data_IF_598842665671
#
_entry.id   IF_598842665671
#
_cell.length_a   1.000
_cell.length_b   1.000
_cell.length_c   1.000
_cell.angle_alpha   90.00
_cell.angle_beta   90.00
_cell.angle_gamma   90.00
#
_symmetry.space_group_name_H-M   'P 1'
#
loop_
_entity.id
_entity.type
_entity.pdbx_description
1 polymer ?
#
# COMPACT_ATOMS: atom_id res chain seq x y z
N UNK A 1 -18.80 31.95 21.33
CA UNK A 1 -19.40 32.72 20.85
C UNK A 1 -21.23 32.42 20.91
N UNK A 2 -21.66 33.36 21.77
CA UNK A 2 -23.46 33.03 21.74
C UNK A 2 -23.86 33.54 20.19
N UNK A 3 -23.58 33.22 19.12
CA UNK A 3 -23.67 33.15 18.19
C UNK A 3 -23.24 31.48 17.25
N UNK A 4 -23.65 30.75 17.71
CA UNK A 4 -23.51 29.36 17.00
C UNK A 4 -22.03 29.46 16.35
N UNK A 5 -20.39 28.99 16.91
CA UNK A 5 -19.84 28.86 16.53
C UNK A 5 -19.64 27.91 15.06
N UNK A 6 -19.25 27.70 14.18
CA UNK A 6 -18.63 26.79 13.19
C UNK A 6 -17.63 25.85 13.76
N UNK A 7 -18.14 24.66 14.11
CA UNK A 7 -17.65 23.55 15.05
C UNK A 7 -16.45 23.32 13.22
N UNK A 8 -14.83 23.21 13.53
CA UNK A 8 -14.02 23.03 12.20
C UNK A 8 -13.81 21.78 12.92
N UNK A 9 -13.95 20.58 11.44
CA UNK A 9 -13.94 19.52 12.03
C UNK A 9 -12.13 18.99 11.26
N UNK A 10 -11.20 18.91 12.31
CA UNK A 10 -10.00 18.78 11.54
C UNK A 10 -9.18 17.17 11.40
N UNK A 11 -8.49 16.89 11.00
CA UNK A 11 -8.10 15.44 10.41
C UNK A 11 -6.91 15.78 10.33
N UNK A 12 -6.20 15.16 11.30
CA UNK A 12 -4.31 15.14 11.46
C UNK A 12 -4.14 13.97 11.11
N UNK A 13 -3.01 14.20 9.90
CA UNK A 13 -2.36 12.92 9.42
C UNK A 13 -0.76 12.89 9.49
N UNK A 14 -0.27 12.14 9.50
CA UNK A 14 1.50 12.05 9.96
C UNK A 14 1.45 10.89 10.38
N UNK A 15 3.29 11.08 10.58
CA UNK A 15 3.68 9.78 11.18
C UNK A 15 3.34 9.79 12.55
N UNK A 16 4.00 8.39 13.66
CA UNK A 16 3.69 8.47 14.68
C UNK A 16 4.18 9.59 15.68
N UNK A 17 4.91 10.17 15.11
CA UNK A 17 5.54 11.01 15.87
C UNK A 17 4.56 12.07 16.38
N UNK A 18 3.47 12.38 15.23
CA UNK A 18 2.77 13.28 15.43
C UNK A 18 1.96 13.19 16.86
N UNK A 19 1.44 11.84 16.67
CA UNK A 19 0.64 11.46 17.98
C UNK A 19 1.19 11.48 19.71
N UNK A 20 2.57 11.30 19.36
CA UNK A 20 3.39 11.42 20.47
C UNK A 20 3.45 12.67 20.56
N UNK A 21 3.77 13.59 19.77
CA UNK A 21 3.99 15.06 20.36
C UNK A 21 2.68 15.63 20.89
N UNK A 22 1.31 14.97 20.41
CA UNK A 22 0.03 15.72 20.80
C UNK A 22 -0.01 15.43 22.09
N UNK A 23 -0.09 14.33 22.39
CA UNK A 23 0.00 14.15 23.84
C UNK A 23 0.83 15.04 24.99
N UNK A 24 1.79 15.66 24.35
CA UNK A 24 2.55 16.28 25.12
C UNK A 24 1.82 17.61 25.41
N UNK A 25 0.90 18.21 24.44
CA UNK A 25 0.07 19.31 24.98
C UNK A 25 -1.20 18.77 25.62
N UNK A 26 -1.55 19.05 26.57
CA UNK A 26 -2.98 18.32 26.99
C UNK A 26 -4.03 19.43 26.43
N UNK A 27 -4.25 20.37 26.77
CA UNK A 27 -5.43 21.29 25.81
C UNK A 27 -5.93 21.04 25.15
N UNK A 28 -4.89 20.60 24.06
CA UNK A 28 -5.26 20.31 22.62
C UNK A 28 -5.20 18.91 22.44
N UNK A 29 -4.64 18.07 23.30
CA UNK A 29 -5.09 16.19 23.01
C UNK A 29 -6.40 15.95 23.70
N UNK A 30 -6.92 16.74 24.68
CA UNK A 30 -8.44 16.77 25.52
C UNK A 30 -8.94 16.74 24.19
N UNK A 31 -8.84 17.28 23.13
CA UNK A 31 -9.90 17.80 22.28
C UNK A 31 -9.67 16.62 20.81
N UNK A 32 -9.33 15.91 20.70
CA UNK A 32 -8.75 14.99 19.91
C UNK A 32 -10.41 13.42 20.13
N UNK A 33 -10.82 13.73 19.23
CA UNK A 33 -12.20 12.67 19.55
C UNK A 33 -11.59 11.04 19.00
N UNK A 34 -10.47 11.35 18.10
CA UNK A 34 -10.54 9.68 17.25
C UNK A 34 -9.20 10.03 17.30
N UNK A 35 -8.76 8.32 17.57
CA UNK A 35 -6.86 8.29 16.95
C UNK A 35 -7.04 6.78 16.14
N UNK A 36 -6.55 6.88 15.33
CA UNK A 36 -6.41 5.85 14.67
C UNK A 36 -4.73 5.55 13.77
N UNK A 37 -3.98 4.15 13.84
CA UNK A 37 -3.36 4.07 13.12
C UNK A 37 -3.60 3.12 11.91
N UNK A 38 -2.55 3.44 11.01
CA UNK A 38 -2.54 2.45 9.59
C UNK A 38 -1.94 1.71 9.61
N UNK A 39 -2.12 0.34 9.60
CA UNK A 39 -1.76 -0.94 10.03
C UNK A 39 -1.23 -1.13 8.41
N UNK A 40 0.15 -1.97 8.00
CA UNK A 40 0.31 -2.71 6.78
C UNK A 40 -0.98 -3.29 6.63
N UNK A 41 -0.79 -3.84 5.52
CA UNK A 41 -2.05 -4.75 4.54
C UNK A 41 -2.03 -6.39 4.75
N UNK A 42 -2.71 -6.80 5.21
CA UNK A 42 -2.96 -8.60 5.51
C UNK A 42 -2.81 -8.54 3.44
N UNK A 43 -2.75 -10.28 3.56
CA UNK A 43 -2.48 -10.69 2.16
C UNK A 43 -3.44 -10.60 1.34
N UNK A 44 -4.76 -10.50 1.92
CA UNK A 44 -6.32 -10.76 1.21
C UNK A 44 -6.29 -9.11 0.68
N UNK A 45 -6.03 -8.04 1.67
CA UNK A 45 -6.19 -6.89 1.52
C UNK A 45 -5.08 -6.53 0.27
N UNK A 46 -3.80 -6.91 0.20
CA UNK A 46 -2.95 -6.61 -0.95
C UNK A 46 -3.33 -7.08 -2.39
N UNK A 47 -4.12 -8.09 -2.11
CA UNK A 47 -4.72 -9.09 -3.27
C UNK A 47 -5.67 -8.11 -3.81
N UNK A 48 -6.50 -7.50 -2.91
CA UNK A 48 -7.52 -6.47 -3.47
C UNK A 48 -7.49 -5.76 -3.65
N UNK A 49 -6.02 -4.50 -3.36
CA UNK A 49 -5.30 -3.35 -3.59
C UNK A 49 -4.95 -3.44 -5.25
N UNK A 50 -4.23 -4.68 -5.28
CA UNK A 50 -3.46 -4.93 -6.81
C UNK A 50 -4.85 -5.09 -7.92
N UNK A 51 -5.50 -5.44 -7.33
CA UNK A 51 -6.80 -5.83 -8.71
C UNK A 51 -7.44 -4.41 -8.44
N UNK A 52 -7.90 -3.74 -7.55
CA UNK A 52 -8.39 -2.12 -7.21
C UNK A 52 -7.59 -1.57 -8.14
N UNK A 53 -6.51 -1.67 -8.29
CA UNK A 53 -5.06 -0.53 -8.99
C UNK A 53 -4.82 -0.74 -10.46
N UNK A 54 -5.21 -2.20 -10.69
CA UNK A 54 -5.49 -2.98 -12.13
C UNK A 54 -6.80 -2.08 -12.72
N UNK A 55 -7.77 -2.68 -11.99
CA UNK A 55 -9.15 -2.17 -12.64
C UNK A 55 -8.87 -0.53 -12.44
N UNK A 56 -8.75 0.02 -11.88
CA UNK A 56 -8.44 1.72 -11.53
C UNK A 56 -7.70 2.11 -13.49
N UNK A 57 -6.27 1.39 -13.43
CA UNK A 57 -5.58 0.87 -14.90
C UNK A 57 -6.20 0.95 -15.79
N UNK A 58 -7.56 0.28 -16.03
CA UNK A 58 -8.12 -0.13 -17.17
C UNK A 58 -8.06 -1.11 -17.41
N UNK A 59 -7.54 -1.90 -16.74
CA UNK A 59 -7.68 -3.60 -17.30
C UNK A 59 -9.10 -4.01 -16.96
N UNK A 60 -9.49 -4.73 -17.89
CA UNK A 60 -10.57 -5.53 -18.22
C UNK A 60 -11.35 -6.47 -17.31
N UNK A 61 -12.22 -6.58 -16.36
CA UNK A 61 -12.33 -7.64 -15.35
C UNK A 61 -12.69 -8.73 -15.55
N UNK A 62 -13.16 -8.54 -17.24
CA UNK A 62 -13.16 -10.33 -18.38
C UNK A 62 -11.86 -11.11 -18.08
N UNK A 63 -11.14 -10.12 -18.23
CA UNK A 63 -9.41 -10.86 -18.36
C UNK A 63 -9.33 -11.65 -17.35
N UNK A 64 -8.36 -13.24 -17.66
CA UNK A 64 -7.75 -13.63 -16.58
C UNK A 64 -6.97 -12.83 -15.70
N UNK A 65 -6.91 -13.17 -14.66
CA UNK A 65 -5.96 -12.14 -13.63
C UNK A 65 -4.49 -11.50 -14.42
N UNK A 66 -4.03 -10.95 -14.17
CA UNK A 66 -3.19 -10.45 -14.41
C UNK A 66 -1.59 -11.14 -13.54
N UNK A 67 -1.94 -11.16 -11.95
CA UNK A 67 -1.06 -11.34 -11.06
C UNK A 67 -1.93 -12.90 -10.78
N UNK A 68 -1.18 -14.11 -10.24
CA UNK A 68 -1.80 -15.39 -10.03
C UNK A 68 -1.86 -15.26 -8.62
N UNK A 69 -3.01 -15.81 -8.10
CA UNK A 69 -3.03 -16.30 -6.57
C UNK A 69 -1.64 -16.71 -5.70
N UNK A 70 -1.05 -17.36 -6.20
CA UNK A 70 0.14 -17.86 -5.97
C UNK A 70 1.56 -16.52 -5.78
N UNK A 71 1.50 -15.63 -6.96
CA UNK A 71 2.11 -14.57 -6.71
C UNK A 71 2.14 -13.52 -5.69
N UNK A 72 0.42 -13.23 -5.07
CA UNK A 72 0.41 -12.55 -3.73
C UNK A 72 1.21 -12.41 -2.77
N UNK A 73 1.40 -13.97 -1.32
CA UNK A 73 2.66 -14.01 -1.00
C UNK A 73 3.45 -13.45 -1.02
N UNK A 74 4.52 -13.98 -1.99
CA UNK A 74 5.81 -13.55 -2.29
C UNK A 74 5.74 -12.07 -2.03
N UNK A 75 4.88 -11.49 -2.96
CA UNK A 75 4.73 -9.95 -2.95
C UNK A 75 4.53 -9.21 -1.57
N UNK A 76 3.85 -9.83 -0.72
CA UNK A 76 2.97 -9.05 0.29
C UNK A 76 3.99 -9.44 1.76
N UNK A 77 4.80 -10.56 1.22
CA UNK A 77 6.54 -10.72 2.08
C UNK A 77 7.53 -10.12 1.66
N UNK A 78 7.78 -9.67 0.62
CA UNK A 78 9.05 -8.76 0.62
C UNK A 78 8.24 -7.32 0.86
N UNK A 79 7.24 -6.40 0.44
CA UNK A 79 6.93 -5.31 0.61
C UNK A 79 6.04 -5.50 2.17
N UNK A 80 6.18 -6.36 2.95
CA UNK A 80 6.20 -6.49 4.39
C UNK A 80 4.49 -5.63 4.27
N UNK A 81 3.35 -5.25 3.46
CA UNK A 81 2.06 -5.03 3.48
C UNK A 81 2.12 -3.58 2.77
N UNK A 82 3.16 -2.79 2.90
CA UNK A 82 3.16 -1.81 2.81
C UNK A 82 1.96 -1.00 1.36
N UNK A 83 1.46 -0.43 1.20
CA UNK A 83 1.20 -0.31 -0.23
C UNK A 83 1.54 0.45 -0.54
N UNK A 84 2.62 1.43 -1.15
CA UNK A 84 3.45 1.82 -1.48
C UNK A 84 4.69 1.33 -2.36
N UNK A 85 5.05 0.65 -1.35
CA UNK A 85 5.86 -0.83 -1.69
C UNK A 85 5.22 -1.55 -2.68
N UNK A 86 4.01 -2.36 -2.14
CA UNK A 86 3.62 -3.19 -3.20
C UNK A 86 2.91 -2.51 -4.32
N UNK A 87 2.30 -1.79 -4.61
CA UNK A 87 2.28 -0.44 -6.15
C UNK A 87 3.40 -0.76 -6.68
N UNK A 88 4.78 0.10 -6.44
CA UNK A 88 6.08 -0.22 -6.65
C UNK A 88 6.91 -1.41 -7.45
N UNK A 89 6.80 -2.55 -6.21
CA UNK A 89 7.09 -4.06 -7.13
C UNK A 89 5.53 -4.97 -8.19
N UNK A 90 4.53 -4.11 -8.02
CA UNK A 90 3.76 -4.65 -8.91
C UNK A 90 4.15 -3.90 -10.20
N UNK A 91 4.20 -2.21 -10.07
CA UNK A 91 4.66 -1.77 -11.48
C UNK A 91 5.80 -2.24 -12.08
N UNK A 92 6.99 -2.48 -11.54
CA UNK A 92 7.99 -3.30 -11.58
C UNK A 92 7.83 -4.67 -12.20
N UNK A 93 7.03 -5.62 -11.49
CA UNK A 93 6.59 -6.68 -12.05
C UNK A 93 6.01 -6.96 -13.60
N UNK A 94 4.66 -5.83 -13.84
CA UNK A 94 4.70 -5.75 -14.81
C UNK A 94 5.46 -5.10 -16.21
N UNK A 95 6.44 -4.30 -15.54
CA UNK A 95 7.26 -3.96 -16.45
C UNK A 95 8.27 -5.04 -16.67
N UNK A 96 8.83 -5.84 -16.14
CA UNK A 96 9.26 -7.32 -16.46
C UNK A 96 8.42 -8.44 -17.19
N UNK A 97 7.24 -8.00 -17.16
CA UNK A 97 5.73 -9.16 -17.88
C UNK A 97 6.22 -8.86 -19.16
N UNK A 98 6.28 -7.09 -19.51
CA UNK A 98 6.12 -6.75 -21.25
C UNK A 98 7.40 -6.80 -21.81
N UNK A 99 8.42 -7.26 -20.79
CA UNK A 99 9.77 -7.92 -21.56
C UNK A 99 10.02 -9.16 -21.80
N UNK A 100 9.22 -9.83 -21.38
CA UNK A 100 9.54 -11.52 -21.09
C UNK A 100 8.24 -11.92 -21.70
N UNK A 101 8.09 -12.88 -22.38
CA UNK A 101 7.18 -13.97 -23.11
C UNK A 101 5.68 -14.60 -22.64
N UNK A 102 6.06 -14.68 -21.31
CA UNK A 102 4.89 -14.64 -19.73
C UNK A 102 3.92 -14.22 -20.09
N UNK A 103 2.55 -14.81 -20.32
CA UNK A 103 1.30 -13.87 -20.08
C UNK A 103 0.41 -14.13 -18.41
N UNK A 104 1.25 -14.16 -17.44
CA UNK A 104 0.75 -14.29 -16.06
C UNK A 104 2.02 -13.84 -15.26
N UNK A 105 1.94 -13.02 -14.24
CA UNK A 105 3.10 -12.91 -13.24
C UNK A 105 2.44 -13.84 -12.25
N UNK A 106 2.93 -15.19 -12.07
CA UNK A 106 2.62 -16.33 -10.56
C UNK A 106 3.80 -15.82 -9.84
N UNK A 107 4.55 -16.93 -8.66
CA UNK A 107 5.22 -17.08 -7.80
C UNK A 107 6.21 -17.42 -8.47
N UNK A 108 6.40 -18.17 -9.46
CA UNK A 108 8.29 -18.64 -9.85
C UNK A 108 8.17 -17.55 -10.51
N UNK A 109 7.59 -16.76 -11.45
CA UNK A 109 7.54 -15.19 -12.08
C UNK A 109 8.44 -14.19 -11.13
N UNK A 110 7.48 -14.00 -9.81
CA UNK A 110 8.02 -13.06 -8.68
C UNK A 110 9.02 -13.51 -7.96
N UNK A 111 9.54 -14.91 -7.50
CA UNK A 111 10.66 -15.00 -7.12
C UNK A 111 11.68 -14.55 -8.34
N UNK A 112 12.04 -14.91 -9.24
CA UNK A 112 13.10 -14.91 -10.35
C UNK A 112 13.15 -13.10 -10.62
N UNK A 113 12.06 -12.43 -10.26
CA UNK A 113 12.42 -11.48 -10.54
C UNK A 113 12.49 -10.18 -9.21
N UNK A 114 12.75 -10.43 -7.67
CA UNK A 114 13.10 -11.03 -6.76
C UNK A 114 14.40 -11.03 -6.84
N UNK A 115 15.34 -12.46 -7.18
CA UNK A 115 16.64 -12.77 -7.22
C UNK A 115 17.09 -11.95 -7.77
N UNK A 116 17.08 -11.45 -9.02
CA UNK A 116 17.38 -10.63 -10.21
C UNK A 116 17.82 -9.02 -9.71
N UNK A 117 16.58 -9.07 -8.32
CA UNK A 117 16.77 -7.30 -8.25
C UNK A 117 16.74 -6.81 -7.01
N UNK A 118 17.73 -7.84 -6.11
CA UNK A 118 17.95 -7.51 -4.61
C UNK A 118 18.25 -6.43 -3.90
N UNK A 119 18.70 -5.40 -4.76
CA UNK A 119 18.74 -3.95 -4.55
C UNK A 119 17.93 -2.98 -4.42
N UNK A 120 16.33 -3.79 -4.87
CA UNK A 120 15.08 -2.52 -4.67
C UNK A 120 15.01 -2.06 -3.24
N UNK A 121 15.74 -2.82 -2.24
CA UNK A 121 15.95 -2.47 -0.72
C UNK A 121 16.43 -0.61 -0.81
N UNK A 122 17.13 -0.48 -1.59
CA UNK A 122 17.97 1.14 -1.23
C UNK A 122 17.53 2.15 -1.73
N UNK A 123 16.49 2.64 -2.45
CA UNK A 123 16.14 3.22 -3.27
C UNK A 123 15.13 4.29 -2.20
N UNK A 124 14.69 4.19 -1.42
CA UNK A 124 13.57 4.76 -0.13
C UNK A 124 14.39 5.42 1.25
N UNK A 125 15.42 5.71 1.47
CA UNK A 125 16.03 5.56 3.00
C UNK A 125 16.74 7.29 2.38
#
# INVERSE_FOLDING_TARGET
DPRGGKAYQLVLLGRPELDINLRQVPDFNDRVATRSSLDPLTPDDTKSLIEYRLLAAGRDSKRPPLFADSAILPIWRETRGYPRSICLTCLHLCLELLASHSAQIDEPFVMRFLEKHQGYRQAGE
#
